data_IF_586765449144
#
_entry.id   IF_586765449144
#
_cell.length_a   1.000
_cell.length_b   1.000
_cell.length_c   1.000
_cell.angle_alpha   90.00
_cell.angle_beta   90.00
_cell.angle_gamma   90.00
#
_symmetry.space_group_name_H-M   'P 1'
#
loop_
_entity.id
_entity.type
_entity.pdbx_description
1 polymer ?
#
# COMPACT_ATOMS: atom_id res chain seq x y z
N UNK A 1 -4.80 12.78 -15.32
CA UNK A 1 -5.51 11.83 -14.89
C UNK A 1 -6.25 11.65 -13.16
N UNK A 2 -7.44 11.95 -13.25
CA UNK A 2 -8.05 11.78 -11.82
C UNK A 2 -8.02 10.53 -11.43
N UNK A 3 -7.46 10.74 -9.88
CA UNK A 3 -7.60 9.52 -8.88
C UNK A 3 -8.81 9.19 -8.47
N UNK A 4 -9.32 8.11 -8.61
CA UNK A 4 -10.47 7.56 -8.16
C UNK A 4 -10.41 6.43 -7.31
N UNK A 5 -10.94 7.02 -5.94
CA UNK A 5 -10.97 5.70 -5.05
C UNK A 5 -12.43 4.97 -5.42
N UNK A 6 -12.10 3.71 -6.07
CA UNK A 6 -13.27 2.39 -6.34
C UNK A 6 -13.36 2.31 -8.01
N UNK A 7 -12.40 2.20 -8.51
CA UNK A 7 -12.08 2.39 -10.08
C UNK A 7 -11.97 0.61 -10.14
N UNK A 8 -11.78 -0.01 -11.39
CA UNK A 8 -11.67 -1.85 -11.49
C UNK A 8 -9.85 -1.80 -10.84
N UNK A 9 -10.38 -2.74 -9.79
CA UNK A 9 -9.35 -3.71 -9.59
C UNK A 9 -8.10 -3.93 -10.39
N UNK A 10 -6.90 -3.60 -10.35
CA UNK A 10 -5.37 -4.57 -10.99
C UNK A 10 -5.87 -6.09 -10.56
N UNK A 11 -5.46 -7.21 -11.62
CA UNK A 11 -5.13 -8.17 -11.21
C UNK A 11 -4.07 -8.67 -9.76
N UNK A 12 -3.21 -8.05 -9.52
CA UNK A 12 -2.69 -8.17 -8.49
C UNK A 12 -3.20 -7.39 -7.03
N UNK A 13 -4.07 -6.59 -7.14
CA UNK A 13 -5.03 -5.91 -6.07
C UNK A 13 -6.00 -7.10 -6.08
N UNK A 14 -7.10 -7.61 -7.10
CA UNK A 14 -7.74 -8.47 -7.43
C UNK A 14 -7.39 -9.78 -6.30
N UNK A 15 -6.23 -10.35 -6.76
CA UNK A 15 -5.36 -11.40 -5.87
C UNK A 15 -5.63 -11.45 -4.33
N UNK A 16 -5.69 -9.97 -3.76
CA UNK A 16 -5.84 -9.27 -2.90
C UNK A 16 -7.07 -9.49 -1.90
N UNK A 17 -7.19 -10.41 -0.64
CA UNK A 17 -8.51 -9.90 0.05
C UNK A 17 -8.27 -9.11 1.54
N UNK A 18 -8.54 -8.28 1.68
CA UNK A 18 -8.48 -7.37 2.52
C UNK A 18 -8.93 -7.56 3.41
N UNK A 19 -8.72 -7.95 4.86
CA UNK A 19 -9.65 -7.68 6.21
C UNK A 19 -9.26 -6.90 6.90
N UNK A 20 -8.47 -6.25 7.33
CA UNK A 20 -7.89 -5.19 8.27
C UNK A 20 -6.45 -4.78 7.78
N UNK A 21 -6.97 -3.25 8.34
CA UNK A 21 -6.38 -1.87 8.15
C UNK A 21 -6.00 -1.40 10.15
N UNK A 22 -4.83 -1.72 10.17
CA UNK A 22 -4.21 -0.58 11.29
C UNK A 22 -3.70 0.65 11.30
N UNK A 23 -3.95 1.32 11.35
CA UNK A 23 -3.41 3.30 10.96
C UNK A 23 -3.17 3.86 12.05
N UNK A 24 -1.58 3.65 12.23
CA UNK A 24 -1.22 4.62 12.91
C UNK A 24 -1.02 6.21 12.80
N UNK A 25 -1.98 6.95 12.78
CA UNK A 25 -1.75 8.33 12.27
C UNK A 25 -1.40 9.63 13.22
N UNK A 26 -0.18 9.82 12.54
CA UNK A 26 0.69 11.37 13.23
C UNK A 26 0.04 12.46 12.46
N UNK A 27 -1.12 13.57 13.20
CA UNK A 27 -1.24 14.80 12.52
C UNK A 27 -0.55 15.77 12.76
N UNK A 28 -0.15 17.12 12.12
CA UNK A 28 0.50 18.05 12.43
C UNK A 28 -0.45 18.83 11.66
N UNK A 29 -1.05 19.77 12.28
CA UNK A 29 -2.17 21.10 11.97
C UNK A 29 -1.07 22.17 11.68
N UNK A 30 -0.25 22.15 12.16
CA UNK A 30 0.41 23.75 11.96
C UNK A 30 0.91 23.38 10.45
N UNK A 31 2.18 22.43 10.14
CA UNK A 31 2.27 21.79 9.30
C UNK A 31 1.65 21.44 7.47
N UNK A 32 0.31 21.02 8.11
CA UNK A 32 -1.07 20.78 7.14
C UNK A 32 -0.24 19.06 7.07
N UNK A 33 0.98 18.43 7.78
CA UNK A 33 0.85 17.09 7.02
C UNK A 33 0.29 15.79 8.36
N UNK A 34 0.43 15.12 7.07
CA UNK A 34 -0.12 13.56 7.90
C UNK A 34 0.59 12.24 7.93
N UNK A 35 1.14 11.61 8.59
CA UNK A 35 2.45 10.74 8.16
C UNK A 35 1.94 8.98 9.86
N UNK A 36 2.90 8.11 9.28
CA UNK A 36 2.79 6.99 10.61
C UNK A 36 3.08 6.01 10.16
N UNK A 37 2.37 5.09 10.26
CA UNK A 37 2.66 3.64 9.37
C UNK A 37 1.12 2.76 9.43
N UNK A 38 1.10 2.00 8.16
CA UNK A 38 -0.37 1.65 8.05
C UNK A 38 0.13 -0.03 7.72
N UNK A 39 -0.61 -0.97 8.92
CA UNK A 39 -0.07 -2.58 8.49
C UNK A 39 -1.56 -3.35 8.08
N UNK A 40 -1.18 -3.80 6.77
CA UNK A 40 -2.28 -4.67 5.86
C UNK A 40 -2.54 -5.55 5.97
N UNK A 41 -3.51 -6.35 6.93
CA UNK A 41 -3.88 -7.64 7.21
C UNK A 41 -4.24 -8.26 5.91
N UNK A 42 -4.07 -9.30 5.08
CA UNK A 42 -5.20 -9.49 3.77
C UNK A 42 -4.58 -11.08 3.62
N UNK A 43 -5.29 -12.00 2.90
CA UNK A 43 -5.38 -13.04 2.50
C UNK A 43 -5.13 -12.65 0.72
N UNK A 44 -3.86 -13.73 -0.09
CA UNK A 44 -4.16 -14.19 -1.18
C UNK A 44 -4.93 -15.34 -1.59
N UNK A 45 -5.69 -14.11 -2.73
CA UNK A 45 -6.95 -15.77 -2.66
C UNK A 45 -6.24 -16.41 -4.49
N UNK A 46 -5.39 -15.53 -4.63
CA UNK A 46 -5.00 -16.38 -6.20
C UNK A 46 -3.30 -15.33 -6.28
N UNK A 47 -2.86 -16.03 -7.37
CA UNK A 47 -1.27 -16.08 -7.22
C UNK A 47 -1.22 -14.39 -7.94
N UNK A 48 -0.14 -13.95 -7.22
CA UNK A 48 0.04 -12.36 -7.57
C UNK A 48 1.86 -12.01 -7.58
N UNK A 49 2.65 -11.74 -8.91
CA UNK A 49 3.83 -11.72 -8.74
C UNK A 49 4.33 -10.17 -7.58
N UNK A 50 3.45 -9.51 -7.46
CA UNK A 50 3.63 -8.14 -6.97
C UNK A 50 2.38 -8.20 -5.74
N UNK A 51 2.57 -7.55 -4.59
CA UNK A 51 1.74 -6.87 -3.64
C UNK A 51 1.86 -5.27 -4.53
N UNK A 52 0.36 -4.59 -4.55
CA UNK A 52 -0.29 -3.39 -5.03
C UNK A 52 -1.20 -2.53 -4.68
N UNK A 53 -0.88 -1.40 -3.80
CA UNK A 53 -1.26 -0.85 -2.71
C UNK A 53 -1.42 0.41 -3.29
N UNK A 54 -2.70 0.98 -3.31
CA UNK A 54 -2.80 2.84 -3.87
C UNK A 54 -2.36 3.38 -3.19
N UNK A 55 -1.54 4.93 -3.23
CA UNK A 55 -0.97 5.51 -2.42
C UNK A 55 -1.10 6.80 -3.19
N UNK A 56 -1.73 7.87 -2.85
CA UNK A 56 -1.56 9.22 -3.68
C UNK A 56 0.39 9.42 -3.70
N UNK A 57 0.57 9.79 -4.87
CA UNK A 57 1.70 10.32 -5.28
C UNK A 57 2.77 11.29 -4.66
N UNK A 58 2.06 11.83 -3.90
CA UNK A 58 2.12 13.33 -3.15
C UNK A 58 3.05 12.00 -1.41
N UNK A 59 2.50 11.69 -1.38
CA UNK A 59 3.15 10.74 0.24
C UNK A 59 4.50 10.32 -0.62
N UNK A 60 5.16 9.97 0.83
CA UNK A 60 6.32 9.37 0.48
C UNK A 60 6.59 8.36 1.63
N UNK A 61 7.18 7.11 1.38
CA UNK A 61 7.33 5.93 1.83
C UNK A 61 8.68 5.30 2.25
N UNK A 62 9.20 5.69 3.00
CA UNK A 62 10.38 5.21 3.99
C UNK A 62 10.94 3.82 3.62
N UNK A 63 9.31 3.00 3.96
CA UNK A 63 10.05 1.54 4.26
C UNK A 63 8.72 0.20 3.55
N UNK A 64 9.16 -0.80 3.65
CA UNK A 64 7.78 -1.93 3.64
C UNK A 64 8.04 -2.81 3.76
N UNK A 65 7.60 -3.33 4.41
CA UNK A 65 7.35 -5.06 5.71
C UNK A 65 6.95 -5.94 4.44
N UNK A 66 7.13 -7.24 4.67
CA UNK A 66 5.48 -8.27 4.57
C UNK A 66 6.26 -9.53 5.72
N UNK A 67 5.15 -9.30 6.88
CA UNK A 67 5.92 -10.59 7.60
C UNK A 67 6.82 -10.45 8.43
N UNK A 68 7.33 -9.01 8.66
CA UNK A 68 8.31 -8.67 9.28
C UNK A 68 9.42 -8.39 8.27
N UNK A 69 9.34 -8.87 7.17
CA UNK A 69 10.79 -9.21 6.36
C UNK A 69 10.98 -7.73 5.72
N UNK A 70 11.88 -6.91 6.14
CA UNK A 70 12.05 -5.58 5.16
C UNK A 70 12.30 -5.96 3.58
N UNK A 71 11.60 -5.18 2.91
CA UNK A 71 11.67 -5.53 1.16
C UNK A 71 11.80 -4.07 0.76
N UNK A 72 12.28 -4.04 -0.73
CA UNK A 72 12.30 -3.00 -1.40
C UNK A 72 11.05 -3.14 -2.00
N UNK A 73 10.64 -1.79 -2.61
CA UNK A 73 9.43 -1.31 -2.69
C UNK A 73 9.50 -0.54 -3.90
N UNK A 74 8.33 -0.20 -5.20
CA UNK A 74 8.84 0.75 -6.12
C UNK A 74 7.30 1.62 -6.02
N UNK A 75 7.72 3.43 -5.88
CA UNK A 75 6.92 3.80 -5.49
C UNK A 75 7.01 4.41 -7.39
N UNK A 76 5.37 4.02 -8.12
CA UNK A 76 5.31 4.63 -9.08
C UNK A 76 4.43 5.23 -9.30
N UNK A 77 3.84 7.05 -9.51
CA UNK A 77 2.62 6.87 -10.12
C UNK A 77 1.72 6.91 -8.62
N UNK A 78 0.44 6.73 -8.68
CA UNK A 78 -0.17 6.62 -7.73
C UNK A 78 -0.36 5.25 -6.97
N UNK A 79 0.54 4.06 -6.82
CA UNK A 79 0.93 3.22 -6.87
C UNK A 79 2.66 2.20 -5.71
N UNK A 80 2.14 1.86 -4.95
CA UNK A 80 3.03 1.13 -4.17
C UNK A 80 3.34 -0.40 -4.71
N UNK A 81 4.36 -0.68 -5.42
CA UNK A 81 4.59 -2.26 -6.08
C UNK A 81 5.68 -3.06 -5.06
N UNK A 82 5.05 -4.23 -4.34
CA UNK A 82 6.33 -4.66 -3.57
C UNK A 82 6.42 -6.09 -4.17
N UNK A 83 7.42 -6.61 -4.42
CA UNK A 83 7.75 -7.96 -4.98
C UNK A 83 7.44 -8.90 -4.00
N UNK A 84 6.46 -10.22 -4.47
CA UNK A 84 5.95 -11.21 -3.71
C UNK A 84 6.98 -12.56 -2.98
N UNK A 85 7.17 -12.20 -2.22
CA UNK A 85 8.71 -13.13 -1.99
C UNK A 85 8.32 -14.93 -2.19
N UNK A 86 6.89 -14.84 -2.03
CA UNK A 86 6.70 -16.20 -1.96
C UNK A 86 4.95 -16.30 -1.11
#
# INVERSE_FOLDING_TARGET
MEVYSGGKLSPNQAAMDVTHYDIRLKVDPYKKTIGGTVNITFVLISKADMIEIDLLDQFNVSGAAINGMNLSFVHKGHKILIHNPG
#
